data_IF_860576959945
#
_entry.id   IF_860576959945
#
_cell.length_a   1.000
_cell.length_b   1.000
_cell.length_c   1.000
_cell.angle_alpha   90.00
_cell.angle_beta   90.00
_cell.angle_gamma   90.00
#
_symmetry.space_group_name_H-M   'P 1'
#
loop_
_entity.id
_entity.type
_entity.pdbx_description
1 polymer ?
#
# COMPACT_ATOMS: atom_id res chain seq x y z
N UNK A 1 6.75 29.31 -19.59
CA UNK A 1 7.22 28.75 -17.88
C UNK A 1 8.29 27.88 -18.18
N UNK A 2 9.41 27.18 -18.20
CA UNK A 2 10.17 26.57 -18.45
C UNK A 2 10.23 25.50 -16.92
N UNK A 3 9.36 23.92 -17.65
CA UNK A 3 9.52 22.93 -16.51
C UNK A 3 10.95 22.84 -16.30
N UNK A 4 11.56 22.62 -15.45
CA UNK A 4 12.47 21.71 -14.76
C UNK A 4 12.73 20.35 -15.70
N UNK A 5 13.77 20.63 -16.39
CA UNK A 5 14.64 19.53 -16.99
C UNK A 5 15.44 18.28 -16.69
N UNK A 6 15.46 18.54 -15.37
CA UNK A 6 16.17 17.31 -14.35
C UNK A 6 15.60 15.93 -14.46
N UNK A 7 16.96 15.41 -15.21
CA UNK A 7 16.26 13.77 -15.80
C UNK A 7 15.68 13.10 -14.26
N UNK A 8 14.87 12.62 -14.58
CA UNK A 8 14.08 12.28 -12.87
C UNK A 8 14.97 10.64 -12.98
N UNK A 9 15.35 10.92 -11.36
CA UNK A 9 16.52 9.72 -11.31
C UNK A 9 15.98 8.13 -11.52
N UNK A 10 16.04 7.30 -11.92
CA UNK A 10 15.25 6.10 -12.52
C UNK A 10 16.31 4.93 -11.39
N UNK A 11 15.60 4.45 -11.11
CA UNK A 11 16.00 2.92 -10.38
C UNK A 11 17.20 2.18 -11.41
N UNK A 12 18.25 2.11 -10.52
CA UNK A 12 19.68 1.25 -11.57
C UNK A 12 19.25 0.61 -12.73
N UNK A 13 18.10 -0.64 -12.87
CA UNK A 13 17.54 -1.47 -13.34
C UNK A 13 17.19 -0.89 -14.58
N UNK A 14 16.05 0.65 -14.66
CA UNK A 14 15.83 1.37 -15.55
C UNK A 14 16.43 2.68 -16.05
N UNK A 15 17.73 2.66 -15.62
CA UNK A 15 18.26 3.53 -16.11
C UNK A 15 19.19 3.88 -17.22
N UNK A 16 19.11 2.51 -17.70
CA UNK A 16 19.59 1.91 -19.06
C UNK A 16 18.94 1.87 -20.48
N UNK A 17 17.37 1.66 -19.89
CA UNK A 17 16.40 1.61 -20.63
C UNK A 17 15.76 2.71 -21.75
N UNK A 18 15.35 2.23 -22.68
CA UNK A 18 14.73 3.57 -23.06
C UNK A 18 13.49 4.35 -22.64
N UNK A 19 13.35 5.37 -22.76
CA UNK A 19 11.45 5.39 -22.25
C UNK A 19 10.57 4.90 -23.43
N UNK A 20 9.91 4.08 -22.78
CA UNK A 20 8.33 4.14 -23.42
C UNK A 20 7.57 5.07 -23.60
N UNK A 21 6.87 5.52 -24.59
CA UNK A 21 6.46 6.51 -24.40
C UNK A 21 4.62 6.04 -24.19
N UNK A 22 3.95 6.79 -23.58
CA UNK A 22 2.76 6.57 -22.94
C UNK A 22 1.79 6.19 -24.02
N UNK A 23 1.32 5.57 -24.06
CA UNK A 23 0.28 5.22 -25.13
C UNK A 23 -0.72 5.90 -25.36
N UNK A 24 -1.67 6.64 -25.84
CA UNK A 24 -3.33 7.07 -24.95
C UNK A 24 -3.80 5.91 -24.85
N UNK A 25 -4.36 6.04 -24.01
CA UNK A 25 -5.58 4.85 -22.94
C UNK A 25 -6.38 5.09 -24.41
N UNK A 26 -6.84 3.34 -24.32
CA UNK A 26 -8.41 3.81 -24.90
C UNK A 26 -9.65 4.17 -24.29
N UNK A 27 -10.57 4.25 -24.96
CA UNK A 27 -11.27 4.89 -24.83
C UNK A 27 -12.58 4.81 -23.45
N UNK A 28 -12.33 3.29 -22.80
CA UNK A 28 -13.31 2.87 -22.32
C UNK A 28 -12.76 2.72 -21.01
N UNK A 29 -11.20 2.89 -20.61
CA UNK A 29 -10.61 3.09 -19.32
C UNK A 29 -10.61 4.46 -18.90
N UNK A 30 -11.05 5.53 -19.52
CA UNK A 30 -10.78 6.65 -18.79
C UNK A 30 -11.71 7.47 -17.98
N UNK A 31 -11.87 7.94 -16.72
CA UNK A 31 -12.50 8.31 -16.23
C UNK A 31 -12.86 9.95 -15.95
N UNK A 32 -13.37 10.75 -15.16
CA UNK A 32 -13.39 12.04 -15.15
C UNK A 32 -12.72 12.21 -13.39
N UNK A 33 -11.68 13.59 -13.79
CA UNK A 33 -11.42 14.11 -12.64
C UNK A 33 -12.04 14.66 -11.61
N UNK A 34 -11.49 13.92 -10.11
CA UNK A 34 -12.57 13.90 -8.87
C UNK A 34 -12.80 15.60 -8.89
N UNK A 35 -13.89 15.85 -8.61
CA UNK A 35 -14.06 17.57 -8.04
C UNK A 35 -15.12 17.82 -6.86
N UNK A 36 -15.56 16.47 -6.40
CA UNK A 36 -16.15 16.47 -5.32
C UNK A 36 -16.35 16.95 -4.27
N UNK A 37 -16.91 17.44 -3.06
CA UNK A 37 -16.85 18.13 -2.37
C UNK A 37 -15.84 16.99 -0.67
N UNK A 38 -16.58 15.75 -1.22
CA UNK A 38 -15.71 14.38 -0.72
C UNK A 38 -14.33 14.69 -0.53
N UNK A 39 -14.04 14.44 -2.15
CA UNK A 39 -12.47 14.11 -2.14
C UNK A 39 -11.69 15.67 -1.39
N UNK A 40 -12.22 16.86 -2.17
CA UNK A 40 -11.44 18.06 -1.30
C UNK A 40 -11.24 17.39 0.53
N UNK A 41 -12.27 17.19 0.89
CA UNK A 41 -12.66 16.99 2.10
C UNK A 41 -11.33 15.82 2.72
N UNK A 42 -11.93 14.76 2.16
CA UNK A 42 -10.41 13.78 2.38
C UNK A 42 -9.12 13.88 1.81
N UNK A 43 -8.80 14.48 1.07
CA UNK A 43 -7.08 15.37 0.99
C UNK A 43 -7.00 15.94 1.75
N UNK A 44 -7.86 16.80 2.52
CA UNK A 44 -7.34 18.03 3.34
C UNK A 44 -7.05 17.31 5.06
N UNK A 45 -8.19 16.01 5.00
CA UNK A 45 -7.04 15.41 6.38
C UNK A 45 -6.16 14.43 6.29
N UNK A 46 -5.82 14.20 5.20
CA UNK A 46 -4.72 12.87 4.48
C UNK A 46 -3.26 14.16 4.98
N UNK A 47 -3.82 15.44 4.05
CA UNK A 47 -2.65 15.87 4.62
C UNK A 47 -2.69 16.66 5.81
N UNK A 48 -3.11 17.48 7.02
CA UNK A 48 -3.58 17.52 8.13
C UNK A 48 -2.91 16.36 8.94
N UNK A 49 -3.28 15.44 8.91
CA UNK A 49 -2.58 13.93 9.29
C UNK A 49 -1.52 13.80 9.06
N UNK A 50 -0.62 14.13 8.36
CA UNK A 50 0.58 13.85 7.56
C UNK A 50 0.44 12.41 7.01
N UNK A 51 -0.22 11.67 6.34
CA UNK A 51 -0.66 10.39 6.14
C UNK A 51 -0.70 10.47 4.44
N UNK A 52 -0.17 8.97 3.95
CA UNK A 52 -0.18 8.77 2.35
C UNK A 52 -1.13 7.97 2.24
N UNK A 53 -1.53 8.04 0.82
CA UNK A 53 -2.17 7.23 0.44
C UNK A 53 -1.74 6.24 -1.18
N UNK A 54 -2.45 5.24 -1.37
CA UNK A 54 -2.21 4.38 -2.70
C UNK A 54 -2.89 5.44 -3.73
N UNK A 55 -4.03 5.52 -2.71
CA UNK A 55 -4.81 6.12 -4.02
C UNK A 55 -4.57 7.30 -4.83
N UNK A 56 -3.35 8.22 -4.31
CA UNK A 56 -2.91 9.33 -4.78
C UNK A 56 -1.39 9.05 -5.06
N UNK A 57 -0.93 8.33 -4.40
CA UNK A 57 0.48 7.61 -4.55
C UNK A 57 0.83 7.03 -6.14
N UNK A 58 -0.58 5.98 -6.49
CA UNK A 58 -0.22 5.51 -7.34
C UNK A 58 -1.39 6.17 -8.20
N UNK A 59 -2.01 6.94 -8.51
CA UNK A 59 -2.64 8.19 -9.33
C UNK A 59 -4.01 6.90 -9.94
N UNK A 60 -4.44 6.88 -8.47
CA UNK A 60 -5.79 5.69 -8.90
C UNK A 60 -7.22 6.59 -9.63
N UNK A 61 -7.55 6.18 -10.98
CA UNK A 61 -8.60 6.55 -11.35
C UNK A 61 -9.76 6.34 -10.62
N UNK A 62 -10.09 5.75 -9.65
CA UNK A 62 -11.54 5.44 -8.89
C UNK A 62 -11.28 6.42 -7.57
N UNK A 63 -10.19 7.06 -6.96
CA UNK A 63 -10.22 7.63 -6.02
C UNK A 63 -11.64 8.79 -5.23
N UNK A 64 -12.32 9.13 -6.39
CA UNK A 64 -13.19 10.38 -6.19
C UNK A 64 -14.56 9.27 -5.81
N UNK A 65 -14.60 7.75 -6.62
CA UNK A 65 -15.61 7.19 -6.47
C UNK A 65 -15.51 6.28 -5.02
N UNK A 66 -14.63 5.79 -4.83
CA UNK A 66 -13.79 5.01 -3.46
C UNK A 66 -14.06 5.88 -2.64
N UNK A 67 -13.48 7.08 -2.29
CA UNK A 67 -13.64 8.42 -1.27
C UNK A 67 -15.13 8.90 -0.49
N UNK A 68 -16.24 8.61 -1.59
CA UNK A 68 -17.46 8.84 -1.50
C UNK A 68 -18.05 8.36 -0.63
N UNK A 69 -17.68 7.02 -1.31
CA UNK A 69 -18.54 5.73 -0.29
C UNK A 69 -17.29 5.05 0.79
N UNK A 70 -16.85 6.66 1.49
CA UNK A 70 -16.25 6.02 2.58
C UNK A 70 -15.26 4.92 2.49
N UNK A 71 -14.44 4.88 1.56
CA UNK A 71 -13.38 3.49 1.85
C UNK A 71 -12.10 4.26 1.07
N UNK A 72 -11.34 4.10 1.69
CA UNK A 72 -9.39 4.56 1.32
C UNK A 72 -8.45 3.22 1.66
N UNK A 73 -7.74 3.68 0.56
CA UNK A 73 -6.35 2.74 1.23
C UNK A 73 -5.56 3.12 1.85
N UNK A 74 -4.90 3.71 2.91
CA UNK A 74 -3.61 4.08 3.51
C UNK A 74 -2.39 3.54 3.21
N UNK A 75 -1.64 4.45 2.83
CA UNK A 75 -0.23 3.49 2.85
C UNK A 75 0.87 4.11 3.87
N UNK A 76 1.15 3.49 4.61
CA UNK A 76 1.95 3.47 6.07
C UNK A 76 2.90 3.52 5.96
N UNK A 77 4.13 3.92 6.67
CA UNK A 77 5.55 3.84 6.00
C UNK A 77 6.13 4.28 5.20
N UNK A 78 5.67 5.84 4.85
CA UNK A 78 6.11 6.15 3.82
C UNK A 78 5.95 6.43 2.65
N UNK A 79 6.56 6.96 1.56
CA UNK A 79 6.18 6.82 0.27
C UNK A 79 7.49 6.25 -0.75
N UNK A 80 8.27 6.19 -0.04
CA UNK A 80 9.60 5.41 -0.15
C UNK A 80 9.66 3.91 -0.21
N UNK A 81 9.82 3.37 -0.97
CA UNK A 81 9.97 1.62 -1.07
C UNK A 81 11.43 1.52 -1.03
N UNK A 82 11.57 0.51 -0.35
CA UNK A 82 13.72 -0.17 -0.87
C UNK A 82 13.22 -1.21 -1.98
N UNK A 83 12.31 -1.39 -2.71
CA UNK A 83 12.35 -2.52 -4.37
C UNK A 83 11.23 -1.85 -4.99
N UNK A 84 11.82 -1.99 -6.60
CA UNK A 84 11.43 -1.10 -7.96
C UNK A 84 10.53 -2.62 -8.83
N UNK A 85 9.28 -2.90 -8.45
CA UNK A 85 8.87 -3.72 -8.98
C UNK A 85 8.28 -3.08 -10.51
N UNK A 86 8.23 -3.29 -11.66
CA UNK A 86 8.31 -2.49 -12.78
C UNK A 86 7.35 -2.28 -13.04
N UNK A 87 6.06 -2.65 -12.31
CA UNK A 87 4.54 -1.30 -12.44
C UNK A 87 4.28 -0.73 -11.98
N UNK A 88 4.92 -1.07 -10.56
CA UNK A 88 4.38 0.10 -9.28
C UNK A 88 5.08 1.67 -9.98
N UNK A 89 4.20 2.34 -9.07
CA UNK A 89 4.62 3.87 -9.21
C UNK A 89 5.45 4.52 -8.41
N UNK A 90 5.17 3.83 -6.81
CA UNK A 90 5.67 4.41 -5.51
C UNK A 90 7.20 4.38 -5.95
N UNK A 91 7.51 5.51 -5.68
CA UNK A 91 9.23 5.94 -5.60
C UNK A 91 10.12 5.05 -4.98
N UNK A 92 11.03 4.30 -5.02
CA UNK A 92 12.10 3.97 -4.93
C UNK A 92 13.26 4.70 -4.17
N UNK A 93 13.55 3.99 -3.41
CA UNK A 93 15.06 4.74 -2.73
C UNK A 93 14.87 4.10 -0.87
N UNK A 94 16.03 5.29 -0.74
CA UNK A 94 16.37 4.71 1.21
C UNK A 94 15.07 5.48 1.56
N UNK A 95 14.48 4.62 2.88
CA UNK A 95 13.31 5.15 3.45
C UNK A 95 14.00 5.93 4.37
N UNK A 96 12.78 6.82 4.86
CA UNK A 96 12.98 7.74 6.21
C UNK A 96 12.73 6.92 7.51
N UNK A 97 13.06 7.26 9.09
CA UNK A 97 12.72 6.90 10.14
C UNK A 97 11.30 6.68 10.24
N UNK A 98 10.76 5.22 10.53
CA UNK A 98 8.81 5.18 10.94
C UNK A 98 8.93 6.13 11.86
N UNK A 99 7.87 6.56 11.64
CA UNK A 99 7.05 7.90 12.43
C UNK A 99 6.25 6.87 13.91
N UNK A 100 6.69 7.28 14.94
CA UNK A 100 6.00 6.52 16.23
C UNK A 100 4.38 6.64 16.51
N UNK A 101 4.25 8.09 15.50
CA UNK A 101 2.85 8.76 15.51
C UNK A 101 1.83 8.36 14.48
N UNK A 102 2.67 7.28 13.82
CA UNK A 102 1.38 7.09 12.37
C UNK A 102 0.30 6.03 12.58
N UNK A 103 0.36 5.16 13.45
CA UNK A 103 -0.52 3.94 13.44
C UNK A 103 -1.91 4.86 14.72
N UNK A 104 -1.69 5.80 15.46
CA UNK A 104 -2.31 7.18 16.14
C UNK A 104 -3.18 8.17 14.95
N UNK A 105 -2.01 8.21 14.24
CA UNK A 105 -2.67 9.66 13.31
C UNK A 105 -3.38 8.55 11.80
N UNK A 106 -3.27 7.57 11.50
CA UNK A 106 -3.79 7.01 10.80
C UNK A 106 -5.42 5.86 11.10
N UNK A 107 -5.58 5.95 12.70
CA UNK A 107 -6.54 5.94 13.19
C UNK A 107 -7.56 7.14 13.26
N UNK A 108 -6.87 8.47 14.04
CA UNK A 108 -7.54 9.57 13.82
C UNK A 108 -8.30 9.62 12.34
N UNK A 109 -7.55 9.94 11.41
CA UNK A 109 -7.98 10.19 9.63
C UNK A 109 -9.38 8.89 9.49
N UNK A 110 -9.03 7.99 10.09
CA UNK A 110 -9.88 6.74 9.63
C UNK A 110 -11.63 6.97 10.25
N UNK A 111 -11.10 7.66 11.54
CA UNK A 111 -12.42 7.83 12.51
C UNK A 111 -13.15 9.37 11.90
N UNK A 112 -12.32 10.23 11.44
CA UNK A 112 -12.44 11.44 11.35
C UNK A 112 -13.29 11.68 9.73
N UNK A 113 -12.58 10.23 9.05
CA UNK A 113 -13.54 10.38 7.96
C UNK A 113 -15.14 9.65 8.14
N UNK A 114 -14.90 8.81 8.98
CA UNK A 114 -15.96 7.98 9.08
C UNK A 114 -16.00 6.62 8.13
N UNK A 115 -14.78 5.86 7.93
CA UNK A 115 -14.32 5.10 6.74
C UNK A 115 -15.13 3.59 7.65
N UNK A 116 -16.11 3.21 6.95
CA UNK A 116 -16.34 1.60 6.67
C UNK A 116 -15.72 0.84 6.59
N UNK A 117 -14.58 1.07 5.87
CA UNK A 117 -13.57 0.37 5.26
C UNK A 117 -12.33 0.59 4.91
N UNK A 118 -11.54 0.03 5.59
CA UNK A 118 -10.15 1.04 5.45
C UNK A 118 -9.57 -0.17 4.73
N UNK A 119 -8.28 -0.11 3.55
CA UNK A 119 -7.06 -0.86 3.69
C UNK A 119 -6.00 -0.20 4.19
N UNK A 120 -5.19 -0.92 4.61
CA UNK A 120 -4.08 -0.85 5.14
C UNK A 120 -2.87 -1.61 4.75
N UNK A 121 -1.85 -0.54 3.84
CA UNK A 121 -0.86 -0.86 3.02
C UNK A 121 0.35 -0.47 3.10
N UNK A 122 1.23 -0.79 2.81
CA UNK A 122 2.77 -0.47 3.04
C UNK A 122 3.75 -0.17 1.54
N UNK A 123 4.83 -0.01 1.78
CA UNK A 123 6.57 0.00 0.96
C UNK A 123 6.94 -0.79 1.85
N UNK A 124 7.76 -1.82 0.80
CA UNK A 124 8.94 -2.40 1.33
C UNK A 124 9.44 -1.75 2.19
N UNK A 125 9.43 -2.50 3.14
CA UNK A 125 10.52 -1.73 4.21
C UNK A 125 12.09 -2.62 4.40
N UNK A 126 12.93 -3.38 3.54
CA UNK A 126 13.74 -4.40 3.92
C UNK A 126 14.87 -3.90 5.08
N UNK A 127 15.00 -2.86 5.08
CA UNK A 127 15.68 -1.65 6.05
C UNK A 127 15.60 -2.33 7.52
N UNK A 128 13.88 -2.84 7.67
CA UNK A 128 13.85 -3.30 9.11
C UNK A 128 13.70 -4.59 9.33
N UNK A 129 14.46 -4.98 10.51
CA UNK A 129 14.64 -6.28 11.23
C UNK A 129 13.11 -7.02 10.73
N UNK A 130 12.24 -6.78 10.72
CA UNK A 130 10.69 -7.56 11.05
C UNK A 130 10.00 -6.79 9.67
N UNK A 131 10.28 -6.21 8.62
CA UNK A 131 9.82 -5.47 7.24
C UNK A 131 8.58 -4.96 7.91
N UNK A 132 8.31 -4.45 8.91
CA UNK A 132 7.49 -3.38 9.34
C UNK A 132 6.26 -4.33 9.64
N UNK A 133 6.65 -5.66 10.30
CA UNK A 133 5.22 -6.07 10.97
C UNK A 133 4.42 -5.66 12.28
N UNK A 134 5.16 -5.50 12.93
CA UNK A 134 5.15 -4.72 14.07
C UNK A 134 3.94 -3.44 14.12
N UNK A 135 4.73 -2.57 13.33
CA UNK A 135 4.10 -1.57 13.11
C UNK A 135 2.66 -1.84 11.94
N UNK A 136 2.40 -2.30 11.08
CA UNK A 136 1.02 -3.43 10.55
C UNK A 136 0.30 -3.15 11.78
N UNK A 137 0.73 -4.14 13.03
CA UNK A 137 0.08 -4.93 14.10
C UNK A 137 0.02 -3.72 14.68
N UNK A 138 0.28 -2.59 14.92
CA UNK A 138 0.21 -1.31 16.09
C UNK A 138 -1.23 -0.31 14.98
N UNK A 139 -0.86 -0.29 13.83
CA UNK A 139 -1.81 0.16 13.13
C UNK A 139 -2.90 -0.30 13.01
N UNK A 140 -3.61 -1.49 13.02
CA UNK A 140 -4.70 -2.36 12.94
C UNK A 140 -5.23 -2.49 14.58
N UNK A 141 -4.13 -2.23 15.28
CA UNK A 141 -4.76 -2.22 16.85
C UNK A 141 -5.19 -0.60 17.12
N UNK A 142 -4.56 0.70 16.87
CA UNK A 142 -4.94 1.74 16.73
C UNK A 142 -6.29 2.36 16.26
N UNK A 143 -6.62 1.66 14.90
CA UNK A 143 -7.98 1.89 14.24
C UNK A 143 -9.00 1.08 14.65
N UNK A 144 -8.56 -0.42 15.18
CA UNK A 144 -9.57 -1.22 15.72
C UNK A 144 -10.09 -0.15 17.74
N UNK A 145 -8.95 0.15 18.01
CA UNK A 145 -9.27 1.26 19.23
C UNK A 145 -10.53 2.21 19.33
N UNK A 146 -10.43 2.65 17.85
CA UNK A 146 -10.79 4.26 17.76
C UNK A 146 -12.40 4.20 16.71
N UNK A 147 -11.97 3.35 16.07
CA UNK A 147 -13.23 3.11 14.79
C UNK A 147 -13.42 1.21 14.84
N UNK A 148 -14.19 0.53 16.20
CA UNK A 148 -14.24 -0.69 16.45
C UNK A 148 -15.64 -1.07 15.11
N UNK A 149 -16.27 0.02 14.38
CA UNK A 149 -17.25 -0.35 13.26
C UNK A 149 -16.36 -0.76 11.88
N UNK A 150 -15.41 0.05 12.09
CA UNK A 150 -14.89 -0.20 10.78
C UNK A 150 -14.18 -1.47 10.24
N UNK A 151 -14.45 -2.22 9.24
CA UNK A 151 -13.47 -3.31 8.72
C UNK A 151 -12.77 -2.64 8.37
N UNK A 152 -11.24 -3.75 8.23
CA UNK A 152 -9.85 -3.51 8.06
C UNK A 152 -9.33 -4.55 7.41
N UNK A 153 -9.06 -4.29 6.23
CA UNK A 153 -8.12 -5.01 4.97
C UNK A 153 -6.66 -4.66 5.34
N UNK A 154 -6.08 -5.73 5.29
CA UNK A 154 -4.73 -5.32 5.19
C UNK A 154 -4.07 -6.11 4.07
N UNK A 155 -3.03 -4.75 3.35
CA UNK A 155 -2.69 -5.36 2.09
C UNK A 155 -0.44 -5.66 2.21
N UNK A 156 -0.19 -6.76 2.50
CA UNK A 156 1.00 -6.53 3.20
C UNK A 156 2.07 -6.66 1.93
N UNK A 157 3.14 -6.15 2.29
CA UNK A 157 4.65 -7.08 1.44
C UNK A 157 4.91 -8.47 1.82
N UNK A 158 5.62 -9.03 0.91
CA UNK A 158 6.37 -10.50 1.30
C UNK A 158 6.96 -10.70 3.00
N UNK A 159 7.38 -9.38 3.33
CA UNK A 159 8.53 -9.17 4.77
C UNK A 159 9.59 -9.90 3.96
N UNK A 160 9.75 -10.10 2.45
CA UNK A 160 11.42 -11.21 2.21
C UNK A 160 11.38 -12.46 3.73
N UNK A 161 10.35 -13.00 4.03
CA UNK A 161 10.29 -14.26 4.50
C UNK A 161 11.07 -13.79 6.45
N UNK A 162 10.82 -12.98 6.46
CA UNK A 162 11.36 -12.24 8.33
C UNK A 162 10.07 -13.22 9.00
N UNK A 163 10.92 -13.56 9.95
CA UNK A 163 10.84 -14.52 11.05
C UNK A 163 10.14 -14.05 11.77
N UNK A 164 9.10 -14.52 12.25
CA UNK A 164 7.57 -13.82 12.75
C UNK A 164 7.18 -12.87 12.22
N UNK A 165 7.33 -12.36 11.41
CA UNK A 165 6.79 -11.20 10.59
C UNK A 165 5.13 -11.46 9.64
N UNK A 166 5.03 -13.11 9.63
CA UNK A 166 3.60 -12.89 9.32
C UNK A 166 2.67 -13.52 10.16
N UNK A 167 3.24 -13.73 11.37
CA UNK A 167 2.57 -14.80 13.00
C UNK A 167 2.03 -13.08 13.81
N UNK A 168 2.77 -11.83 13.44
CA UNK A 168 2.61 -10.66 14.38
C UNK A 168 1.35 -10.31 13.47
N UNK A 169 1.43 -9.96 12.06
CA UNK A 169 0.85 -8.86 11.60
C UNK A 169 -0.79 -10.18 11.79
N UNK A 170 -0.74 -11.48 11.30
CA UNK A 170 -1.84 -12.37 11.17
C UNK A 170 -2.42 -11.93 12.88
N UNK A 171 -2.02 -11.84 14.00
CA UNK A 171 -1.99 -11.91 15.21
C UNK A 171 -3.10 -10.86 15.20
N UNK A 172 -2.95 -9.91 14.70
CA UNK A 172 -3.47 -8.55 14.84
C UNK A 172 -5.03 -8.40 14.46
N UNK A 173 -5.31 -9.42 13.52
CA UNK A 173 -6.46 -10.12 13.86
C UNK A 173 -7.19 -9.01 12.53
N UNK A 174 -6.66 -8.44 11.04
CA UNK A 174 -7.58 -7.62 10.43
C UNK A 174 -8.77 -8.61 10.12
N UNK A 175 -9.83 -7.86 9.20
CA UNK A 175 -10.86 -8.29 8.75
C UNK A 175 -10.97 -9.08 7.52
N UNK A 176 -9.48 -8.70 6.73
CA UNK A 176 -9.22 -9.25 5.33
C UNK A 176 -7.53 -9.23 5.37
N UNK A 177 -6.81 -10.45 5.19
CA UNK A 177 -5.50 -10.47 4.85
C UNK A 177 -5.28 -10.63 3.54
N UNK A 178 -4.37 -9.87 2.63
CA UNK A 178 -4.73 -9.49 1.63
C UNK A 178 -2.99 -9.62 0.93
N UNK A 179 -2.69 -10.33 0.17
CA UNK A 179 -1.31 -10.12 -0.26
C UNK A 179 -1.37 -10.63 -2.02
N UNK A 180 -0.54 -9.69 -3.01
CA UNK A 180 -0.99 -9.67 -4.43
C UNK A 180 -0.01 -10.83 -4.60
N UNK A 181 -0.16 -11.61 -5.48
CA UNK A 181 0.58 -12.19 -6.49
C UNK A 181 1.09 -11.52 -7.81
N UNK A 182 -0.10 -10.39 -8.11
CA UNK A 182 0.25 -9.65 -9.20
C UNK A 182 0.43 -10.16 -10.91
N UNK A 183 1.08 -11.56 -11.06
CA UNK A 183 1.58 -12.24 -12.03
C UNK A 183 1.90 -13.22 -11.97
N UNK A 184 1.77 -14.30 -13.15
CA UNK A 184 2.02 -15.42 -13.65
C UNK A 184 3.50 -16.13 -13.02
N UNK A 185 3.77 -17.22 -12.88
CA UNK A 185 5.49 -17.58 -12.47
C UNK A 185 6.42 -17.16 -13.37
N UNK A 186 6.46 -17.44 -14.75
CA UNK A 186 6.80 -17.04 -15.78
C UNK A 186 7.08 -15.92 -15.92
N UNK A 187 6.70 -14.75 -15.49
CA UNK A 187 6.74 -13.16 -15.89
C UNK A 187 6.93 -12.11 -14.32
N UNK A 188 7.06 -13.00 -13.09
CA UNK A 188 7.09 -12.93 -11.77
C UNK A 188 8.41 -12.45 -11.51
N UNK A 189 9.95 -12.91 -12.19
CA UNK A 189 11.38 -12.14 -12.00
C UNK A 189 11.52 -10.79 -12.58
N UNK A 190 10.79 -10.62 -14.18
CA UNK A 190 10.77 -9.47 -14.75
C UNK A 190 9.73 -8.29 -14.48
N UNK A 191 8.92 -8.84 -13.36
CA UNK A 191 7.67 -7.49 -12.83
C UNK A 191 8.18 -7.50 -11.42
N UNK A 192 8.36 -8.13 -10.68
CA UNK A 192 9.15 -8.01 -9.48
C UNK A 192 10.08 -8.69 -8.61
N UNK A 193 11.15 -8.03 -9.39
CA UNK A 193 12.89 -8.35 -8.95
C UNK A 193 12.82 -8.89 -7.40
N UNK A 194 12.78 -8.28 -6.25
CA UNK A 194 12.53 -8.21 -4.80
C UNK A 194 12.16 -9.36 -4.57
N UNK A 195 10.96 -10.09 -4.96
CA UNK A 195 10.11 -11.00 -4.88
C UNK A 195 10.27 -12.47 -5.42
N UNK A 196 9.74 -13.26 -5.06
CA UNK A 196 9.20 -15.03 -5.38
C UNK A 196 7.95 -15.40 -5.24
N UNK A 197 7.69 -16.18 -6.68
CA UNK A 197 6.33 -16.91 -6.34
C UNK A 197 5.61 -17.41 -5.64
N UNK A 198 6.36 -18.52 -5.46
CA UNK A 198 6.52 -19.27 -4.26
C UNK A 198 6.16 -18.82 -2.94
N UNK A 199 7.53 -17.86 -2.87
CA UNK A 199 7.13 -17.36 -1.25
C UNK A 199 6.05 -16.57 -1.36
N UNK A 200 5.44 -15.68 -2.35
CA UNK A 200 4.16 -15.16 -1.97
C UNK A 200 2.79 -16.03 -1.51
N UNK A 201 3.01 -17.09 -2.29
CA UNK A 201 2.17 -17.93 -1.90
C UNK A 201 2.04 -18.98 -0.55
N UNK A 202 2.99 -19.03 -0.12
CA UNK A 202 3.69 -19.62 0.92
C UNK A 202 3.21 -18.59 2.27
N UNK A 203 3.40 -17.29 1.71
CA UNK A 203 2.89 -16.31 3.15
C UNK A 203 1.23 -16.84 3.08
N UNK A 204 0.12 -16.53 2.12
CA UNK A 204 -1.14 -16.58 2.37
C UNK A 204 -1.47 -18.19 2.81
N UNK A 205 -1.09 -19.15 2.49
CA UNK A 205 -0.97 -20.33 2.89
C UNK A 205 -0.31 -20.75 4.46
N UNK A 206 0.31 -19.93 4.87
CA UNK A 206 0.99 -19.45 6.57
C UNK A 206 -0.05 -19.18 7.01
N UNK A 207 -0.60 -17.76 6.72
CA UNK A 207 -1.73 -17.53 7.19
C UNK A 207 -2.85 -18.20 7.77
N UNK A 208 -3.34 -18.91 6.79
CA UNK A 208 -4.19 -19.88 7.14
C UNK A 208 -3.75 -21.06 8.08
N UNK A 209 -2.44 -21.35 8.24
CA UNK A 209 -2.39 -22.10 8.97
C UNK A 209 -1.90 -21.48 10.50
N UNK A 210 -1.74 -20.53 10.29
CA UNK A 210 -1.40 -19.40 12.04
C UNK A 210 -3.38 -19.59 12.33
N UNK A 211 -4.38 -19.49 11.58
CA UNK A 211 -5.67 -18.79 11.31
C UNK A 211 -6.80 -19.20 10.62
N UNK A 212 -6.94 -20.33 10.41
CA UNK A 212 -8.03 -20.77 9.08
C UNK A 212 -9.18 -20.05 9.27
N UNK A 213 -9.95 -19.38 10.06
CA UNK A 213 -10.93 -18.41 9.72
C UNK A 213 -10.47 -17.21 9.26
N UNK A 214 -9.41 -16.72 9.67
CA UNK A 214 -9.38 -15.26 8.87
C UNK A 214 -8.93 -15.49 7.20
N UNK A 215 -9.69 -14.53 6.98
CA UNK A 215 -10.17 -14.44 5.46
C UNK A 215 -8.83 -13.94 4.20
N UNK A 216 -8.51 -14.58 3.41
CA UNK A 216 -7.27 -14.05 2.99
C UNK A 216 -7.49 -14.00 1.53
N UNK A 217 -7.04 -12.81 0.48
CA UNK A 217 -7.10 -12.81 -1.06
C UNK A 217 -5.45 -12.27 -1.36
N UNK A 218 -5.26 -12.49 -3.22
CA UNK A 218 -4.48 -12.45 -3.54
C UNK A 218 -5.33 -11.20 -5.06
#
# INVERSE_FOLDING_TARGET
MTADTAPKLRHPEKRNRPDSPIQRKPDWIRVKAPVSREYQATARIMRENHLNTVCEEAACPNIGECWAKRHATMMIMGEVCTRACAFCNVTTGKPTPLDPMEPVNVALAVAQLGLEHVVVTSVDRDDLKDGGAVHFANVVGAIRKKSPRTTIEILTPDFKDREGAIETVAASRPDVFNHNLETVPRLYPAIRPGARYFTSLELLHRVKRIDPSLFTKS
#
